data_IF_060026899665
#
_entry.id   IF_060026899665
#
_cell.length_a   1.000
_cell.length_b   1.000
_cell.length_c   1.000
_cell.angle_alpha   90.00
_cell.angle_beta   90.00
_cell.angle_gamma   90.00
#
_symmetry.space_group_name_H-M   'P 1'
#
loop_
_entity.id
_entity.type
_entity.pdbx_description
1 polymer ?
#
# COMPACT_ATOMS: atom_id res chain seq x y z
N UNK A 1 0.89 -16.80 -13.06
CA UNK A 1 2.04 -16.43 -11.85
C UNK A 1 1.71 -14.62 -11.71
N UNK A 2 1.61 -14.81 -10.61
CA UNK A 2 0.06 -13.63 -9.40
C UNK A 2 1.48 -13.00 -8.78
N UNK A 3 1.78 -11.31 -8.45
CA UNK A 3 2.28 -10.57 -7.77
C UNK A 3 0.92 -10.11 -6.67
N UNK A 4 1.34 -10.19 -5.41
CA UNK A 4 -0.16 -9.87 -4.48
C UNK A 4 0.48 -9.55 -3.38
N UNK A 5 -0.09 -8.20 -3.31
CA UNK A 5 0.73 -7.59 -2.07
C UNK A 5 -0.77 -7.05 -0.53
N UNK A 6 -0.59 -6.88 0.16
CA UNK A 6 -1.20 -7.06 1.10
C UNK A 6 -0.84 -5.69 2.50
N UNK A 7 -1.80 -4.87 2.09
CA UNK A 7 -1.31 -3.37 3.40
C UNK A 7 0.13 -3.30 3.27
N UNK A 8 0.63 -2.87 2.14
CA UNK A 8 2.43 -2.48 2.04
C UNK A 8 2.54 -1.28 1.74
N UNK A 9 3.52 -0.87 2.12
CA UNK A 9 3.55 0.72 2.14
C UNK A 9 4.73 1.32 0.95
N UNK A 10 3.86 0.49 -0.60
CA UNK A 10 4.99 0.94 -1.85
C UNK A 10 5.09 2.43 -1.69
N UNK A 11 4.14 3.36 -1.37
CA UNK A 11 4.52 4.80 -1.23
C UNK A 11 5.88 5.43 0.28
N UNK A 12 6.29 4.78 0.41
CA UNK A 12 6.95 4.34 1.83
C UNK A 12 5.91 5.13 2.69
N UNK A 13 6.69 6.02 4.28
CA UNK A 13 5.74 6.08 4.69
C UNK A 13 5.82 7.70 5.01
N UNK A 14 6.62 8.46 4.82
CA UNK A 14 7.63 9.60 4.76
C UNK A 14 6.54 10.91 5.06
N UNK A 15 5.36 10.52 4.73
CA UNK A 15 4.05 12.16 4.53
C UNK A 15 2.98 11.33 5.22
N UNK A 16 2.88 10.29 5.91
CA UNK A 16 1.79 9.97 6.28
C UNK A 16 2.47 10.19 8.07
N UNK A 17 1.71 10.88 8.60
CA UNK A 17 2.11 11.19 10.23
C UNK A 17 2.35 9.74 10.99
N UNK A 18 1.65 8.79 10.52
CA UNK A 18 2.11 7.07 11.28
C UNK A 18 3.28 6.79 10.81
N UNK A 19 3.73 6.94 11.95
CA UNK A 19 5.28 6.28 12.29
C UNK A 19 4.86 4.55 12.76
N UNK A 20 5.17 3.63 11.29
CA UNK A 20 4.99 2.17 11.48
C UNK A 20 5.51 1.90 12.28
N UNK A 21 6.53 2.03 13.05
CA UNK A 21 7.14 1.41 14.42
C UNK A 21 6.25 1.45 16.00
N UNK A 22 5.60 2.58 15.90
CA UNK A 22 5.01 2.48 17.06
C UNK A 22 3.65 1.75 17.33
N UNK A 23 2.30 1.07 16.29
CA UNK A 23 1.92 0.78 16.91
C UNK A 23 0.74 0.81 18.17
N UNK A 24 0.32 2.48 17.19
CA UNK A 24 -0.84 2.50 18.57
C UNK A 24 -0.44 3.36 19.90
N UNK A 25 0.85 3.60 19.99
CA UNK A 25 1.66 3.96 21.46
C UNK A 25 1.79 5.81 21.18
N UNK A 26 1.15 6.25 20.95
CA UNK A 26 0.34 8.04 21.24
C UNK A 26 1.40 8.35 22.03
N UNK A 27 1.80 7.78 22.93
CA UNK A 27 2.71 8.44 24.37
C UNK A 27 3.85 8.44 24.02
N UNK A 28 4.54 7.59 22.90
CA UNK A 28 6.23 7.94 22.33
C UNK A 28 6.12 8.92 21.73
N UNK A 29 5.13 9.60 21.07
CA UNK A 29 5.09 10.42 20.08
C UNK A 29 5.63 12.05 19.99
N UNK A 30 5.77 12.05 21.60
CA UNK A 30 5.89 13.46 21.89
C UNK A 30 7.39 13.53 22.29
N UNK A 31 8.01 12.31 22.60
CA UNK A 31 9.44 12.34 22.75
C UNK A 31 10.01 11.68 21.71
N UNK A 32 9.98 11.01 21.09
CA UNK A 32 10.79 10.18 19.89
C UNK A 32 10.74 11.34 18.56
N UNK A 33 10.41 12.30 18.47
CA UNK A 33 10.62 13.75 17.41
C UNK A 33 12.17 13.71 17.87
N UNK A 34 12.71 13.84 19.02
CA UNK A 34 14.26 14.37 19.31
C UNK A 34 15.06 13.16 19.14
N UNK A 35 14.22 12.01 19.19
CA UNK A 35 15.60 10.30 19.11
C UNK A 35 15.17 9.37 17.83
N UNK A 36 13.90 9.89 17.00
CA UNK A 36 13.66 9.37 15.65
C UNK A 36 14.41 8.76 14.70
N UNK A 37 15.75 9.25 15.20
CA UNK A 37 17.13 9.19 13.99
C UNK A 37 17.34 7.64 14.55
N UNK A 38 17.61 7.84 15.60
CA UNK A 38 18.57 6.98 16.23
C UNK A 38 17.65 5.16 16.34
N UNK A 39 15.97 4.96 16.70
CA UNK A 39 15.43 3.89 16.66
C UNK A 39 14.72 3.61 15.44
N UNK A 40 15.30 4.08 14.19
CA UNK A 40 14.82 3.81 13.26
C UNK A 40 16.01 3.08 12.53
N UNK A 41 15.32 1.55 12.99
CA UNK A 41 16.26 0.40 12.49
C UNK A 41 16.24 1.02 10.09
N UNK A 42 16.93 -0.23 9.59
CA UNK A 42 17.20 -0.31 8.22
C UNK A 42 15.71 -0.42 7.14
N UNK A 43 15.02 -0.91 8.22
CA UNK A 43 13.77 -0.97 7.50
C UNK A 43 12.89 0.12 7.30
N UNK A 44 13.31 0.84 8.89
CA UNK A 44 12.51 2.15 9.10
C UNK A 44 13.28 3.27 7.64
N UNK A 45 14.51 3.49 7.76
CA UNK A 45 15.32 3.71 6.88
C UNK A 45 14.74 3.92 5.92
N UNK A 46 14.66 3.03 5.18
CA UNK A 46 13.60 2.58 3.55
C UNK A 46 12.34 3.08 3.39
N UNK A 47 11.49 3.02 4.62
CA UNK A 47 10.20 3.63 4.85
C UNK A 47 9.90 5.07 4.66
N UNK A 48 10.94 5.72 5.15
CA UNK A 48 10.83 7.29 5.17
C UNK A 48 12.13 8.09 4.21
N UNK A 49 12.27 6.95 3.45
CA UNK A 49 13.34 7.38 2.22
C UNK A 49 14.49 8.11 2.73
N UNK A 50 14.89 8.03 3.52
CA UNK A 50 16.20 8.46 4.37
C UNK A 50 17.45 7.58 4.20
N UNK A 51 17.38 6.42 3.64
CA UNK A 51 18.04 5.63 3.33
C UNK A 51 19.03 5.90 1.68
N UNK A 52 19.45 7.26 1.49
CA UNK A 52 20.57 7.88 0.60
C UNK A 52 21.71 7.80 1.01
N UNK A 53 22.53 6.67 0.81
CA UNK A 53 23.53 6.19 1.29
C UNK A 53 24.39 6.20 0.12
N UNK A 54 25.72 6.84 0.26
CA UNK A 54 26.68 6.81 -1.17
C UNK A 54 26.35 8.11 -2.08
N UNK A 55 25.69 8.65 -1.95
CA UNK A 55 24.72 9.58 -3.06
C UNK A 55 24.10 8.96 -4.07
N UNK A 56 23.82 7.67 -3.50
CA UNK A 56 22.19 7.01 -4.19
C UNK A 56 21.05 8.03 -3.74
N UNK A 57 20.17 7.85 -4.51
CA UNK A 57 18.62 7.55 -4.08
C UNK A 57 18.01 6.96 -3.55
N UNK A 58 17.00 7.14 -2.45
CA UNK A 58 16.18 6.24 -1.66
C UNK A 58 15.94 5.02 -1.91
N UNK A 59 16.26 3.60 -1.65
CA UNK A 59 15.81 1.84 -2.40
C UNK A 59 14.35 2.12 -3.31
N UNK A 60 13.19 2.96 -2.31
CA UNK A 60 12.18 2.66 -2.94
C UNK A 60 12.05 3.15 -3.76
N UNK A 61 12.47 4.69 -4.42
CA UNK A 61 12.39 5.82 -5.36
C UNK A 61 13.26 4.70 -6.52
N UNK A 62 14.27 4.10 -6.08
CA UNK A 62 15.22 3.02 -7.48
C UNK A 62 14.41 1.78 -8.02
N UNK A 63 13.37 0.94 -7.06
CA UNK A 63 12.49 0.39 -7.28
C UNK A 63 11.62 0.45 -8.52
N UNK A 64 11.27 2.00 -8.59
CA UNK A 64 9.98 1.97 -9.83
C UNK A 64 10.72 2.00 -11.53
N UNK A 65 12.01 1.74 -11.82
CA UNK A 65 12.42 1.49 -12.39
C UNK A 65 13.42 0.82 -12.90
N UNK A 66 14.34 0.15 -13.94
CA UNK A 66 15.13 -0.71 -14.18
C UNK A 66 16.33 0.70 -14.23
N UNK A 67 17.46 -0.32 -13.20
CA UNK A 67 18.85 0.51 -13.07
C UNK A 67 20.17 -0.32 -13.58
N UNK A 68 20.68 -0.21 -14.08
CA UNK A 68 22.14 -0.75 -14.43
C UNK A 68 21.80 -2.34 -14.89
N UNK A 69 22.53 -3.43 -14.16
CA UNK A 69 22.32 -4.79 -14.13
C UNK A 69 20.97 -5.03 -13.19
N UNK A 70 20.13 -4.18 -12.45
CA UNK A 70 19.10 -4.49 -11.40
C UNK A 70 17.49 -4.48 -12.18
N UNK A 71 17.14 -5.30 -12.34
CA UNK A 71 15.48 -5.19 -13.17
C UNK A 71 14.70 -5.27 -12.73
N UNK A 72 14.25 -4.20 -11.39
CA UNK A 72 13.49 -4.30 -10.56
C UNK A 72 11.96 -4.48 -11.19
N UNK A 73 11.86 -3.17 -12.23
CA UNK A 73 10.45 -2.92 -12.89
C UNK A 73 10.35 -4.08 -14.15
N UNK A 74 11.06 -4.37 -14.85
CA UNK A 74 11.25 -5.85 -15.78
C UNK A 74 11.08 -7.15 -14.81
N UNK A 75 11.23 -7.07 -13.61
CA UNK A 75 10.96 -8.25 -12.39
C UNK A 75 9.54 -8.16 -12.24
N UNK A 76 9.12 -6.75 -11.65
CA UNK A 76 7.15 -6.72 -11.30
C UNK A 76 6.16 -6.98 -12.44
N UNK A 77 7.15 -6.50 -14.06
CA UNK A 77 6.45 -6.68 -15.22
C UNK A 77 5.95 -8.24 -15.60
N UNK A 78 7.34 -8.87 -15.37
CA UNK A 78 7.24 -10.41 -15.54
C UNK A 78 6.16 -11.25 -15.01
N UNK A 79 5.24 -10.93 -13.83
CA UNK A 79 4.11 -11.32 -13.57
C UNK A 79 2.93 -10.96 -14.07
N UNK A 80 2.26 -11.70 -14.76
CA UNK A 80 0.94 -11.66 -15.43
C UNK A 80 -0.05 -10.93 -14.75
N UNK A 81 -0.37 -11.04 -13.78
CA UNK A 81 -1.18 -10.08 -12.59
C UNK A 81 -0.35 -9.41 -11.79
N UNK A 82 -0.66 -8.61 -11.66
CA UNK A 82 -0.50 -7.49 -10.05
C UNK A 82 -1.86 -7.29 -9.23
N UNK A 83 -1.32 -7.42 -8.24
CA UNK A 83 -3.06 -6.55 -7.38
C UNK A 83 -2.14 -6.15 -6.32
N UNK A 84 -2.88 -5.25 -5.78
CA UNK A 84 -2.99 -4.65 -4.29
C UNK A 84 -3.85 -4.77 -3.78
N UNK A 85 -4.37 -5.36 -2.27
CA UNK A 85 -4.76 -5.47 -1.26
C UNK A 85 -4.59 -4.60 -0.10
N UNK A 86 -5.60 -3.26 -0.30
CA UNK A 86 -5.59 -1.70 0.50
C UNK A 86 -6.36 -1.94 1.81
N UNK A 87 -6.17 -1.64 2.94
CA UNK A 87 -6.87 -1.45 3.71
C UNK A 87 -7.65 0.05 3.59
N UNK A 88 -8.73 -0.03 3.29
CA UNK A 88 -9.49 1.45 3.09
C UNK A 88 -9.77 2.44 4.70
N UNK A 89 -9.91 1.64 5.96
CA UNK A 89 -10.15 2.45 6.60
C UNK A 89 -9.81 1.51 8.33
N UNK A 90 -9.04 2.37 9.18
CA UNK A 90 -8.55 1.52 10.85
C UNK A 90 -6.81 1.21 10.38
N UNK A 91 -6.53 1.29 9.23
CA UNK A 91 -5.20 0.36 8.98
C UNK A 91 -4.32 2.12 9.16
N UNK A 92 -3.92 2.17 10.41
CA UNK A 92 -2.83 3.24 11.11
C UNK A 92 -1.44 3.01 10.99
N UNK A 93 -0.96 1.44 10.45
CA UNK A 93 -0.14 1.38 9.97
C UNK A 93 0.36 1.53 8.73
N UNK A 94 -0.28 1.37 7.71
CA UNK A 94 0.03 1.85 6.73
C UNK A 94 -1.41 2.70 5.82
N UNK A 95 -1.48 3.38 4.86
CA UNK A 95 -2.42 4.59 4.64
C UNK A 95 -3.04 3.45 2.92
N UNK A 96 -3.78 4.14 2.92
CA UNK A 96 -4.92 3.68 2.32
C UNK A 96 -4.44 4.24 0.81
N UNK A 97 -3.65 5.10 0.39
CA UNK A 97 -2.93 6.07 -0.52
C UNK A 97 -1.71 5.04 -1.10
N UNK A 98 -1.12 4.49 -0.25
CA UNK A 98 0.18 4.16 -0.64
C UNK A 98 -0.11 2.63 -0.42
N UNK A 99 -0.99 2.02 0.07
CA UNK A 99 -0.81 0.45 -0.05
C UNK A 99 -2.16 -0.08 -0.97
N UNK A 100 -2.51 0.84 -1.98
CA UNK A 100 -3.03 1.11 -3.42
C UNK A 100 -2.29 1.39 -4.42
N UNK A 101 -1.22 2.02 -4.27
CA UNK A 101 -0.36 2.80 -5.29
C UNK A 101 -1.55 3.66 -6.36
N UNK A 102 -2.18 4.94 -5.11
CA UNK A 102 -2.93 5.31 -5.84
C UNK A 102 -2.54 6.93 -5.25
N UNK A 103 -3.12 8.23 -6.20
CA UNK A 103 -3.12 9.16 -5.43
C UNK A 103 -4.53 9.91 -4.87
N UNK A 104 -4.28 10.49 -3.42
CA UNK A 104 -5.34 10.69 -2.78
C UNK A 104 -6.59 11.95 -3.62
N UNK A 105 -7.02 11.91 -4.81
CA UNK A 105 -7.67 12.24 -5.55
C UNK A 105 -8.64 11.23 -6.26
N UNK A 106 -7.41 10.01 -6.64
CA UNK A 106 -7.73 8.71 -7.27
C UNK A 106 -9.05 7.81 -6.50
N UNK A 107 -8.86 8.07 -5.12
CA UNK A 107 -8.71 7.31 -4.29
C UNK A 107 -10.60 7.26 -4.11
N UNK A 108 -11.29 5.94 -4.33
CA UNK A 108 -12.86 6.00 -4.50
C UNK A 108 -13.42 6.83 -3.06
N UNK A 109 -14.20 7.69 -3.52
CA UNK A 109 -15.34 8.40 -2.77
C UNK A 109 -15.87 7.23 -1.46
N UNK A 110 -15.86 7.71 -0.03
CA UNK A 110 -16.48 6.07 0.89
C UNK A 110 -18.35 5.82 0.23
N UNK A 111 -18.55 7.34 -0.07
CA UNK A 111 -20.09 6.71 -0.51
C UNK A 111 -20.30 5.57 -1.49
N UNK A 112 -19.67 5.50 -2.44
CA UNK A 112 -18.96 4.80 -3.70
C UNK A 112 -18.75 3.21 -3.32
N UNK A 113 -18.61 2.90 -1.93
CA UNK A 113 -17.71 1.52 -1.83
C UNK A 113 -19.05 0.89 -1.82
N UNK A 114 -19.29 -0.30 -2.63
CA UNK A 114 -20.03 -1.52 -2.46
C UNK A 114 -19.81 -2.63 -2.00
N UNK A 115 -20.47 -3.18 -0.79
CA UNK A 115 -20.34 -4.53 -0.72
C UNK A 115 -20.36 -5.53 -1.43
N UNK A 116 -19.27 -6.72 -1.35
CA UNK A 116 -19.50 -7.91 -2.30
C UNK A 116 -20.24 -8.34 -1.65
N UNK A 117 -21.11 -9.20 -1.91
CA UNK A 117 -22.22 -10.36 -1.33
C UNK A 117 -21.40 -11.64 -0.57
N UNK A 118 -20.48 -12.00 -1.72
CA UNK A 118 -19.87 -12.79 -1.16
C UNK A 118 -18.17 -12.89 -0.02
N UNK A 119 -17.40 -11.60 -0.51
CA UNK A 119 -16.92 -11.25 0.57
C UNK A 119 -16.87 -9.61 0.62
N UNK A 120 -18.12 -9.53 1.88
CA UNK A 120 -18.74 -8.92 2.67
C UNK A 120 -16.97 -7.40 2.98
N UNK A 121 -16.27 -7.87 3.21
CA UNK A 121 -15.15 -6.61 3.85
C UNK A 121 -14.85 -6.00 2.17
N UNK A 122 -15.14 -6.91 1.25
CA UNK A 122 -14.41 -5.93 0.01
C UNK A 122 -15.35 -5.14 -0.53
N UNK A 123 -14.91 -3.84 -0.77
CA UNK A 123 -15.93 -2.90 -0.60
C UNK A 123 -15.83 -1.89 -2.11
N UNK A 124 -14.49 -2.25 -2.84
CA UNK A 124 -14.08 -1.68 -4.40
C UNK A 124 -13.11 -2.39 -4.60
N UNK A 125 -13.60 -2.67 -5.95
CA UNK A 125 -12.49 -3.31 -7.38
C UNK A 125 -12.14 -2.66 -8.17
N UNK A 126 -11.31 -2.27 -8.59
CA UNK A 126 -10.68 -1.27 -9.48
C UNK A 126 -9.72 -2.36 -10.51
N UNK A 127 -9.84 -2.53 -11.77
CA UNK A 127 -9.42 -3.85 -12.67
C UNK A 127 -8.27 -3.13 -13.29
N UNK A 128 -8.17 -1.80 -12.94
CA UNK A 128 -7.09 -0.92 -13.96
C UNK A 128 -7.03 -1.15 -15.55
N UNK A 129 -8.32 -0.38 -15.70
CA UNK A 129 -9.14 -0.16 -17.36
C UNK A 129 -8.19 1.20 -17.58
N UNK A 130 -7.35 1.54 -17.60
CA UNK A 130 -6.88 2.70 -17.75
C UNK A 130 -7.92 3.72 -18.82
N UNK A 131 -8.85 4.39 -18.16
CA UNK A 131 -8.98 5.99 -19.39
C UNK A 131 -8.16 6.66 -19.15
N UNK A 132 -7.31 6.95 -20.53
CA UNK A 132 -6.08 8.00 -21.19
C UNK A 132 -6.40 9.40 -20.84
N UNK A 133 -7.21 9.67 -20.36
CA UNK A 133 -7.75 10.82 -20.16
C UNK A 133 -7.37 12.04 -18.98
N UNK A 134 -6.39 11.43 -18.09
CA UNK A 134 -5.85 11.92 -16.54
C UNK A 134 -4.95 13.10 -17.07
N UNK A 135 -4.15 12.78 -18.00
CA UNK A 135 -2.68 13.46 -18.31
C UNK A 135 -3.01 14.99 -18.07
N UNK A 136 -3.92 15.46 -17.78
CA UNK A 136 -3.59 17.22 -17.66
C UNK A 136 -3.35 17.41 -15.69
N UNK A 137 -4.13 16.55 -15.15
CA UNK A 137 -3.84 17.04 -13.66
C UNK A 137 -2.41 16.59 -13.19
N UNK A 138 -1.48 15.67 -13.50
CA UNK A 138 -0.77 14.99 -12.67
C UNK A 138 0.45 15.85 -13.19
N UNK A 139 0.20 16.40 -14.47
CA UNK A 139 1.52 17.60 -14.38
C UNK A 139 2.55 18.57 -13.41
N UNK A 140 1.37 18.41 -12.43
CA UNK A 140 1.75 20.18 -11.39
C UNK A 140 2.10 19.22 -10.32
N UNK A 141 2.09 17.91 -9.95
CA UNK A 141 2.19 17.15 -8.62
C UNK A 141 3.62 16.97 -8.64
N UNK A 142 4.73 17.39 -7.54
CA UNK A 142 6.36 17.16 -7.64
C UNK A 142 6.85 16.30 -6.03
N UNK A 143 7.43 15.46 -6.15
CA UNK A 143 7.90 15.11 -4.81
C UNK A 143 8.56 13.29 -5.32
N UNK A 144 8.73 13.05 -4.29
CA UNK A 144 9.29 11.60 -4.25
C UNK A 144 8.03 10.59 -4.51
N UNK A 145 7.01 10.84 -3.77
CA UNK A 145 5.73 10.11 -3.67
C UNK A 145 4.94 9.87 -5.29
N UNK A 146 5.04 10.72 -5.87
CA UNK A 146 4.47 10.79 -7.41
C UNK A 146 5.43 10.49 -7.87
N UNK A 147 6.47 10.94 -8.15
CA UNK A 147 8.01 9.34 -8.59
C UNK A 147 7.43 8.03 -9.00
N UNK A 148 7.24 7.83 -7.48
CA UNK A 148 6.90 5.77 -7.30
C UNK A 148 5.39 5.87 -7.93
N UNK A 149 4.62 6.93 -7.67
CA UNK A 149 3.23 6.59 -8.26
C UNK A 149 3.34 6.42 -9.86
N UNK A 150 3.99 7.16 -10.46
CA UNK A 150 4.21 7.26 -11.90
C UNK A 150 5.06 6.39 -12.29
N UNK A 151 6.02 5.51 -11.76
CA UNK A 151 7.05 4.74 -12.22
C UNK A 151 6.22 3.69 -12.18
N UNK A 152 5.34 3.07 -10.99
CA UNK A 152 4.68 1.78 -10.78
C UNK A 152 3.59 2.12 -11.35
N UNK A 153 2.38 2.65 -11.90
CA UNK A 153 1.46 2.14 -12.61
C UNK A 153 1.78 2.71 -14.08
N UNK A 154 2.74 2.85 -14.65
CA UNK A 154 3.09 2.07 -15.61
C UNK A 154 2.85 0.94 -16.02
N UNK A 155 2.42 0.04 -15.01
CA UNK A 155 2.45 -1.31 -15.05
C UNK A 155 0.66 -1.22 -14.93
N UNK A 156 -0.02 -2.48 -15.26
CA UNK A 156 -1.54 -2.94 -14.84
C UNK A 156 -1.78 -3.20 -13.64
N UNK A 157 -2.12 -2.47 -12.71
CA UNK A 157 -2.54 -2.94 -11.49
C UNK A 157 -3.86 -3.16 -11.21
N UNK A 158 -4.37 -4.46 -10.83
CA UNK A 158 -5.66 -4.09 -10.30
C UNK A 158 -5.45 -4.28 -8.38
N UNK A 159 -6.87 -3.28 -8.42
CA UNK A 159 -6.49 -2.72 -6.83
C UNK A 159 -7.86 -3.41 -6.34
N UNK A 160 -7.51 -3.94 -4.92
CA UNK A 160 -8.67 -4.04 -4.13
C UNK A 160 -8.85 -3.76 -3.08
N UNK A 161 -10.02 -2.84 -2.42
CA UNK A 161 -9.98 -1.94 -1.09
C UNK A 161 -11.01 -2.47 -0.25
N UNK A 162 -10.38 -3.04 1.05
CA UNK A 162 -10.78 -4.08 1.91
C UNK A 162 -11.24 -2.98 3.00
N UNK A 163 -12.52 -3.53 3.95
CA UNK A 163 -12.90 -2.28 4.70
C UNK A 163 -13.84 -3.11 6.31
N UNK A 164 -12.69 -3.10 6.96
CA UNK A 164 -13.36 -3.85 8.23
C UNK A 164 -14.11 -3.22 9.29
N UNK A 165 -14.69 -1.66 8.96
CA UNK A 165 -15.52 -0.95 9.40
C UNK A 165 -16.64 -1.26 10.50
N UNK A 166 -17.02 -2.07 10.30
CA UNK A 166 -18.24 -2.99 10.53
C UNK A 166 -17.72 -4.29 11.88
N UNK A 167 -16.11 -4.68 11.02
CA UNK A 167 -16.12 -5.90 12.26
C UNK A 167 -15.39 -5.12 13.38
N UNK A 168 -15.64 -6.43 14.73
CA UNK A 168 -14.94 -5.99 16.03
C UNK A 168 -13.47 -6.37 15.89
N UNK A 169 -12.74 -6.56 14.61
CA UNK A 169 -11.39 -6.64 14.26
C UNK A 169 -10.74 -5.12 13.77
N UNK A 170 -11.28 -4.06 13.70
CA UNK A 170 -10.95 -3.34 12.87
C UNK A 170 -10.00 -2.68 13.17
N UNK A 171 -9.50 -2.30 14.81
CA UNK A 171 -8.53 -2.16 15.15
C UNK A 171 -7.09 -2.83 15.10
N UNK A 172 -7.22 -3.62 14.70
CA UNK A 172 -6.06 -4.75 13.78
C UNK A 172 -6.16 -4.97 12.76
N UNK A 173 -7.19 -3.92 11.55
CA UNK A 173 -7.27 -4.38 10.03
C UNK A 173 -5.97 -4.58 9.18
N UNK A 174 -4.87 -3.92 9.95
CA UNK A 174 -3.86 -4.53 8.88
C UNK A 174 -3.01 -5.47 9.51
N UNK A 175 -3.59 -6.18 10.26
CA UNK A 175 -2.81 -7.87 10.80
C UNK A 175 -4.57 -8.85 9.90
N UNK A 176 -5.83 -8.09 10.22
CA UNK A 176 -6.81 -8.86 9.88
C UNK A 176 -6.89 -9.20 8.06
N UNK A 177 -6.63 -7.98 7.33
CA UNK A 177 -6.40 -8.30 5.99
C UNK A 177 -5.41 -9.12 5.57
N UNK A 178 -4.87 -10.25 6.21
CA UNK A 178 -3.66 -11.16 5.82
C UNK A 178 -4.25 -12.30 6.91
N UNK A 179 -4.90 -12.42 8.13
CA UNK A 179 -5.57 -13.61 8.54
C UNK A 179 -4.29 -13.81 9.34
N UNK A 180 -3.27 -12.86 9.96
CA UNK A 180 -2.13 -13.32 10.67
C UNK A 180 -1.82 -14.34 12.05
N UNK A 181 -3.25 -14.14 12.64
CA UNK A 181 -3.56 -15.09 13.78
C UNK A 181 -4.96 -15.64 13.34
N UNK A 182 -5.52 -16.67 12.96
CA UNK A 182 -6.38 -16.75 12.25
C UNK A 182 -7.61 -16.89 14.04
N UNK A 183 -7.01 -17.12 15.26
CA UNK A 183 -7.95 -16.68 16.50
C UNK A 183 -8.02 -15.16 16.40
N UNK A 184 -7.56 -14.06 16.18
CA UNK A 184 -7.63 -13.26 16.04
C UNK A 184 -8.21 -11.62 14.89
N UNK A 185 -8.03 -12.85 13.54
CA UNK A 185 -7.70 -12.23 12.60
C UNK A 185 -8.68 -12.92 11.17
N UNK A 186 -9.96 -13.67 11.93
CA UNK A 186 -10.73 -14.30 11.20
C UNK A 186 -11.26 -14.00 10.77
N UNK A 187 -11.72 -12.25 11.07
CA UNK A 187 -12.77 -11.65 9.66
C UNK A 187 -12.00 -11.34 8.76
N UNK A 188 -10.76 -11.49 8.60
CA UNK A 188 -9.91 -11.13 7.00
C UNK A 188 -10.00 -12.33 6.07
N UNK A 189 -10.82 -13.77 6.41
CA UNK A 189 -10.46 -15.06 5.57
C UNK A 189 -11.43 -14.67 4.55
N UNK A 190 -12.64 -13.77 4.57
CA UNK A 190 -13.58 -13.66 3.03
C UNK A 190 -12.02 -12.86 2.01
N UNK A 191 -11.76 -11.83 2.77
CA UNK A 191 -10.19 -11.33 1.76
C UNK A 191 -9.37 -12.16 1.60
N UNK A 192 -8.90 -13.06 2.05
CA UNK A 192 -8.10 -14.40 1.35
C UNK A 192 -8.91 -15.36 0.17
N UNK A 193 -10.41 -15.81 0.50
CA UNK A 193 -10.70 -16.37 -0.25
C UNK A 193 -11.14 -15.51 -1.55
N UNK A 194 -11.22 -14.37 -1.26
CA UNK A 194 -11.61 -13.15 -2.59
C UNK A 194 -10.24 -13.72 -3.62
N UNK A 195 -9.21 -13.51 -2.57
CA UNK A 195 -7.86 -13.50 -2.96
C UNK A 195 -7.40 -15.20 -4.09
N UNK A 196 -7.95 -15.93 -3.07
CA UNK A 196 -7.67 -17.19 -3.80
C UNK A 196 -8.38 -17.38 -5.13
N UNK A 197 -10.01 -17.30 -4.80
CA UNK A 197 -10.89 -17.14 -6.31
C UNK A 197 -10.65 -16.59 -7.28
N UNK A 198 -9.82 -15.78 -7.28
CA UNK A 198 -9.24 -14.89 -8.29
C UNK A 198 -7.72 -15.06 -8.55
N UNK A 199 -7.48 -16.12 -7.86
CA UNK A 199 -5.66 -16.70 -8.60
C UNK A 199 -5.08 -16.79 -9.79
N UNK A 200 -4.56 -16.62 -10.51
CA UNK A 200 -4.06 -17.23 -12.07
C UNK A 200 -3.49 -18.26 -11.41
N UNK A 201 -3.23 -19.68 -12.02
CA UNK A 201 -2.98 -20.72 -11.86
C UNK A 201 -1.78 -20.73 -13.11
#
# INVERSE_FOLDING_TARGET
MNFITFASPHLGSSGNKQLPFLCGLHFLERRASETAHLIVGRTGKHLFLTDSDDGRRPLLLQMVQDHDDIKFRSGLRSFKRRVAYANANFDHMVGWRTSSIRRQHELPKHRLLVRDEKYPHIVHVDRGIMDRNETEVSANLCGPEEEMIRGLTQLQWERVDVSFQKSSQRLVAHNTIQVKSYWLNSDGADVISHMMDNFLV
#
